data_IF_218549014073
#
_entry.id   IF_218549014073
#
_cell.length_a   1.000
_cell.length_b   1.000
_cell.length_c   1.000
_cell.angle_alpha   90.00
_cell.angle_beta   90.00
_cell.angle_gamma   90.00
#
_symmetry.space_group_name_H-M   'P 1'
#
loop_
_entity.id
_entity.type
_entity.pdbx_description
1 polymer ?
#
# COMPACT_ATOMS: atom_id res chain seq x y z
N UNK A 1 -13.90 -19.94 12.60
CA UNK A 1 -13.83 -18.59 11.51
C UNK A 1 -14.72 -18.09 12.61
N UNK A 2 -14.67 -16.87 12.61
CA UNK A 2 -14.58 -16.00 13.79
C UNK A 2 -16.21 -15.01 13.98
N UNK A 3 -17.49 -14.91 14.57
CA UNK A 3 -18.50 -14.53 14.19
C UNK A 3 -18.27 -12.91 13.38
N UNK A 4 -16.78 -12.06 13.42
CA UNK A 4 -16.95 -10.58 12.67
C UNK A 4 -17.05 -10.84 11.24
N UNK A 5 -16.68 -11.99 10.57
CA UNK A 5 -16.66 -12.37 9.29
C UNK A 5 -17.98 -12.42 8.49
N UNK A 6 -19.34 -11.95 9.27
CA UNK A 6 -20.56 -12.58 8.35
C UNK A 6 -21.31 -11.02 8.25
N UNK A 7 -21.04 -9.91 8.43
CA UNK A 7 -21.04 -8.21 8.55
C UNK A 7 -20.52 -7.58 7.25
N UNK A 8 -20.40 -8.03 6.60
CA UNK A 8 -20.03 -6.93 5.56
C UNK A 8 -20.44 -7.77 4.05
N UNK A 9 -21.65 -6.97 3.75
CA UNK A 9 -22.13 -6.83 2.57
C UNK A 9 -21.19 -5.63 1.82
N UNK A 10 -20.60 -6.31 0.80
CA UNK A 10 -19.75 -5.96 0.10
C UNK A 10 -20.90 -4.77 -0.86
N UNK A 11 -21.26 -3.95 -0.55
CA UNK A 11 -21.55 -2.88 -1.47
C UNK A 11 -20.95 -2.86 -2.56
N UNK A 12 -21.45 -3.03 -3.90
CA UNK A 12 -21.01 -3.23 -4.89
C UNK A 12 -20.69 -1.44 -5.71
N UNK A 13 -20.08 -0.92 -4.64
CA UNK A 13 -19.38 0.79 -5.42
C UNK A 13 -18.17 0.98 -4.87
N UNK A 14 -17.21 0.35 -4.76
CA UNK A 14 -15.89 0.35 -4.67
C UNK A 14 -15.20 0.00 -5.97
N UNK A 15 -15.01 1.18 -7.02
CA UNK A 15 -14.73 0.40 -8.23
C UNK A 15 -13.01 0.74 -7.94
N UNK A 16 -12.88 -0.71 -7.42
CA UNK A 16 -11.14 -0.99 -8.03
C UNK A 16 -10.85 -0.68 -9.21
N UNK A 17 -10.26 0.38 -9.64
CA UNK A 17 -9.32 0.59 -10.50
C UNK A 17 -7.95 1.21 -10.24
N UNK A 18 -7.27 0.26 -9.97
CA UNK A 18 -5.56 0.20 -9.88
C UNK A 18 -5.56 -0.69 -10.82
N UNK A 19 -4.41 0.03 -11.78
CA UNK A 19 -3.43 -0.22 -12.89
C UNK A 19 -3.78 -0.41 -14.08
N UNK A 20 -3.92 0.78 -14.47
CA UNK A 20 -4.39 0.74 -16.13
C UNK A 20 -3.41 2.29 -16.37
N UNK A 21 -2.46 2.45 -16.40
CA UNK A 21 -1.60 3.62 -16.93
C UNK A 21 -0.49 3.49 -16.45
N UNK A 22 0.30 2.62 -17.34
CA UNK A 22 1.69 3.29 -17.57
C UNK A 22 2.07 2.40 -19.05
N UNK A 23 2.22 2.70 -20.30
CA UNK A 23 2.95 2.57 -21.11
C UNK A 23 2.33 2.59 -22.63
N UNK A 24 3.31 3.74 -23.21
CA UNK A 24 4.21 3.75 -24.64
C UNK A 24 4.31 5.37 -24.67
N UNK A 25 5.61 5.43 -24.88
CA UNK A 25 6.08 6.59 -26.36
C UNK A 25 6.05 7.77 -25.34
N UNK A 26 7.14 8.33 -25.92
CA UNK A 26 8.09 9.24 -26.69
C UNK A 26 7.52 10.64 -26.86
N UNK A 27 8.94 11.87 -26.81
CA UNK A 27 8.48 12.78 -27.59
C UNK A 27 7.98 13.46 -29.24
N UNK A 28 6.74 14.28 -29.12
CA UNK A 28 6.80 14.98 -30.33
C UNK A 28 6.20 15.92 -29.95
N UNK A 29 6.31 17.43 -30.78
CA UNK A 29 5.93 18.93 -30.45
C UNK A 29 4.60 18.91 -29.82
N UNK A 30 4.18 19.80 -29.55
CA UNK A 30 3.56 21.09 -29.24
C UNK A 30 2.39 20.99 -30.16
N UNK A 31 0.94 21.40 -30.22
CA UNK A 31 0.18 21.92 -30.66
C UNK A 31 -0.80 22.44 -29.18
N UNK A 32 -0.82 23.88 -28.76
CA UNK A 32 -2.11 23.86 -27.69
C UNK A 32 -3.78 23.35 -28.24
N UNK A 33 -4.75 23.04 -27.40
CA UNK A 33 -5.98 23.42 -26.89
C UNK A 33 -6.43 22.86 -25.57
N UNK A 34 -7.17 24.39 -25.17
CA UNK A 34 -7.69 24.41 -24.00
C UNK A 34 -8.74 23.16 -24.27
N UNK A 35 -9.15 22.62 -23.12
CA UNK A 35 -10.44 22.38 -22.54
C UNK A 35 -11.26 22.11 -21.03
N UNK A 36 -11.61 23.58 -20.79
CA UNK A 36 -12.45 23.36 -19.84
C UNK A 36 -12.75 22.29 -18.83
N UNK A 37 -12.48 22.86 -17.49
CA UNK A 37 -13.00 22.52 -16.31
C UNK A 37 -14.65 22.53 -15.92
N UNK A 38 -15.78 21.70 -15.67
CA UNK A 38 -16.90 21.86 -15.21
C UNK A 38 -17.25 21.56 -13.68
N UNK A 39 -17.06 22.31 -12.84
CA UNK A 39 -17.82 21.91 -11.56
C UNK A 39 -19.17 21.44 -11.05
N UNK A 40 -19.45 20.71 -10.81
CA UNK A 40 -20.92 20.24 -10.40
C UNK A 40 -20.50 19.77 -8.78
N UNK A 41 -21.13 21.21 -8.24
CA UNK A 41 -21.33 21.03 -6.50
C UNK A 41 -22.27 20.30 -6.32
N UNK A 42 -22.54 19.21 -4.61
CA UNK A 42 -23.21 18.72 -4.63
C UNK A 42 -23.52 18.78 -3.20
N UNK A 43 -23.61 20.07 -2.35
CA UNK A 43 -23.92 20.36 -0.59
C UNK A 43 -24.79 18.86 -0.38
N UNK A 44 -24.63 18.16 0.91
CA UNK A 44 -25.61 18.12 1.78
C UNK A 44 -25.22 17.95 3.42
N UNK A 45 -25.60 18.63 4.02
CA UNK A 45 -25.24 19.05 5.47
C UNK A 45 -26.33 17.78 5.78
N UNK A 46 -25.55 16.90 6.98
CA UNK A 46 -26.25 16.53 8.50
C UNK A 46 -25.37 16.05 8.99
N UNK A 47 -24.95 16.77 10.33
CA UNK A 47 -25.18 17.06 11.68
C UNK A 47 -24.40 16.23 12.39
N UNK A 48 -23.17 16.64 13.36
CA UNK A 48 -22.29 16.29 13.91
C UNK A 48 -23.20 15.76 15.30
N UNK A 49 -22.72 14.15 16.16
CA UNK A 49 -22.71 14.02 17.31
C UNK A 49 -21.54 13.70 17.77
N UNK A 50 -21.25 14.26 18.60
CA UNK A 50 -20.27 14.24 19.98
C UNK A 50 -20.44 13.01 20.86
N UNK A 51 -19.47 11.94 20.78
CA UNK A 51 -19.63 11.19 21.56
C UNK A 51 -18.28 10.97 23.08
N UNK A 52 -17.96 11.83 23.63
CA UNK A 52 -16.93 12.07 24.97
C UNK A 52 -16.69 11.29 25.88
N UNK A 53 -15.43 10.55 25.83
CA UNK A 53 -14.61 10.39 26.80
C UNK A 53 -15.26 8.83 27.94
N UNK A 54 -14.18 7.77 27.54
CA UNK A 54 -13.22 7.38 29.15
C UNK A 54 -11.89 6.87 28.84
N UNK A 55 -10.84 7.69 29.45
CA UNK A 55 -9.58 7.38 30.00
C UNK A 55 -9.03 6.51 30.67
N UNK A 56 -8.90 5.37 30.38
CA UNK A 56 -7.93 4.40 31.15
C UNK A 56 -6.26 4.30 30.83
N UNK A 57 -5.73 4.66 32.03
CA UNK A 57 -3.97 4.96 31.81
C UNK A 57 -3.61 3.56 32.03
N UNK A 58 -2.66 2.91 31.27
CA UNK A 58 -1.77 2.41 31.47
C UNK A 58 -0.37 2.79 30.51
N UNK A 59 0.52 2.87 31.67
CA UNK A 59 2.05 3.38 31.56
C UNK A 59 3.21 2.34 30.23
N UNK A 60 3.96 2.91 30.16
CA UNK A 60 5.10 2.53 29.12
C UNK A 60 5.14 1.15 28.32
N UNK A 61 4.96 1.69 26.96
CA UNK A 61 6.38 1.80 26.53
C UNK A 61 6.88 2.73 25.73
N UNK A 62 7.69 3.66 25.99
CA UNK A 62 8.31 5.08 25.36
C UNK A 62 9.85 4.80 24.33
N UNK A 63 9.16 3.86 23.16
CA UNK A 63 10.05 4.09 22.32
C UNK A 63 10.26 5.25 22.13
N UNK A 64 11.79 5.61 21.86
CA UNK A 64 12.23 7.38 21.52
C UNK A 64 11.44 7.48 20.20
N UNK A 65 10.17 7.91 19.85
CA UNK A 65 10.22 8.49 18.40
C UNK A 65 11.24 9.09 17.85
N UNK A 66 11.90 7.93 16.81
CA UNK A 66 12.93 8.81 16.08
C UNK A 66 12.30 10.09 15.23
N UNK A 67 12.73 11.03 15.49
CA UNK A 67 12.32 12.68 14.98
C UNK A 67 12.71 12.18 13.55
N UNK A 68 11.52 12.73 12.89
CA UNK A 68 11.55 12.45 11.22
C UNK A 68 12.74 13.17 10.52
N UNK A 69 13.28 12.97 9.93
CA UNK A 69 14.54 13.60 8.93
C UNK A 69 13.85 14.95 8.30
N UNK A 70 15.07 16.30 8.29
CA UNK A 70 14.11 17.38 7.93
C UNK A 70 14.59 17.42 6.42
N UNK A 71 14.21 18.55 5.48
CA UNK A 71 14.71 18.44 4.28
C UNK A 71 16.39 18.55 3.88
N UNK A 72 16.91 19.01 4.72
CA UNK A 72 18.24 19.08 4.82
C UNK A 72 19.05 17.95 4.53
N UNK A 73 18.56 17.03 5.62
CA UNK A 73 19.07 16.19 6.10
C UNK A 73 18.77 14.95 5.30
N UNK A 74 17.02 14.99 4.39
CA UNK A 74 16.82 14.10 3.29
C UNK A 74 17.63 14.15 2.18
N UNK A 75 18.00 15.74 1.63
CA UNK A 75 18.50 16.04 0.64
C UNK A 75 20.12 15.48 0.50
N UNK A 76 20.74 15.62 1.09
CA UNK A 76 22.60 14.55 1.55
C UNK A 76 22.08 13.30 1.47
N UNK A 77 21.11 13.02 1.88
CA UNK A 77 21.37 11.71 2.24
C UNK A 77 20.45 10.81 1.15
N UNK A 78 19.68 11.75 0.27
CA UNK A 78 19.52 11.31 -1.42
C UNK A 78 20.65 11.23 -2.16
N UNK A 79 21.51 12.35 -1.86
CA UNK A 79 22.94 12.64 -3.02
C UNK A 79 24.12 11.62 -2.61
N UNK A 80 24.18 11.15 -1.82
CA UNK A 80 25.03 9.82 -1.17
C UNK A 80 24.17 8.71 -1.55
N UNK A 81 22.88 8.34 -1.29
CA UNK A 81 22.09 7.27 -1.69
C UNK A 81 22.18 7.01 -3.15
N UNK A 82 22.41 8.17 -3.84
CA UNK A 82 21.72 7.75 -5.31
C UNK A 82 23.29 8.39 -6.35
N UNK A 83 24.32 8.20 -5.43
CA UNK A 83 25.63 8.88 -5.97
C UNK A 83 26.21 7.73 -6.91
N UNK A 84 26.04 7.60 -8.39
CA UNK A 84 26.51 7.01 -9.85
C UNK A 84 25.51 6.22 -9.90
N UNK A 85 24.18 7.03 -9.94
CA UNK A 85 23.08 6.42 -10.45
C UNK A 85 23.28 7.25 -12.04
N UNK A 86 22.60 7.01 -12.82
CA UNK A 86 21.90 8.14 -14.43
C UNK A 86 20.77 8.57 -13.85
N UNK A 87 20.51 9.41 -14.55
CA UNK A 87 19.10 10.22 -14.17
C UNK A 87 18.04 9.37 -14.39
N UNK A 88 18.17 8.31 -15.30
CA UNK A 88 16.96 7.27 -15.92
C UNK A 88 16.79 6.45 -14.94
N UNK A 89 18.00 5.63 -14.27
CA UNK A 89 18.04 4.84 -13.17
C UNK A 89 17.22 5.34 -11.89
N UNK A 90 17.73 6.65 -11.37
CA UNK A 90 16.77 7.33 -10.68
C UNK A 90 15.31 7.90 -10.83
N UNK A 91 14.72 8.49 -12.20
CA UNK A 91 13.55 8.17 -12.10
C UNK A 91 12.81 6.60 -12.11
N UNK A 92 13.18 5.68 -12.85
CA UNK A 92 12.93 4.60 -13.00
C UNK A 92 12.51 4.16 -11.84
N UNK A 93 13.62 4.15 -10.51
CA UNK A 93 13.46 3.83 -9.21
C UNK A 93 12.36 4.78 -8.33
N UNK A 94 12.27 6.09 -8.62
CA UNK A 94 11.71 7.01 -7.75
C UNK A 94 10.64 6.66 -8.34
N UNK A 95 9.90 6.42 -9.41
CA UNK A 95 8.53 6.13 -9.77
C UNK A 95 7.96 4.51 -9.34
N UNK A 96 8.65 3.90 -9.17
CA UNK A 96 8.67 2.60 -8.76
C UNK A 96 8.35 2.15 -7.83
N UNK A 97 8.95 2.78 -6.52
CA UNK A 97 9.00 3.31 -5.31
C UNK A 97 7.77 3.83 -4.63
N UNK A 98 7.61 5.35 -5.55
CA UNK A 98 6.12 5.94 -5.37
C UNK A 98 4.88 4.81 -5.74
N UNK A 99 4.89 4.06 -6.94
CA UNK A 99 3.79 3.82 -7.23
C UNK A 99 3.31 2.31 -6.26
N UNK A 100 4.52 1.63 -5.67
CA UNK A 100 4.05 0.73 -5.04
C UNK A 100 3.55 1.11 -3.58
N UNK A 101 4.43 2.15 -2.90
CA UNK A 101 3.75 3.08 -1.95
C UNK A 101 2.31 3.57 -1.58
N UNK A 102 2.05 4.47 -3.02
CA UNK A 102 0.61 4.61 -3.07
C UNK A 102 -0.31 3.94 -3.01
N UNK A 103 -0.01 2.47 -3.32
CA UNK A 103 -0.77 1.24 -3.92
C UNK A 103 -1.31 0.49 -2.39
N UNK A 104 0.12 0.63 -1.36
CA UNK A 104 -0.20 0.13 -0.39
C UNK A 104 -0.69 0.77 0.53
N UNK A 105 -0.38 1.99 0.43
CA UNK A 105 -1.02 2.89 1.43
C UNK A 105 -2.03 3.36 1.27
N UNK A 106 -3.18 3.13 -0.43
CA UNK A 106 -4.44 3.26 -0.48
C UNK A 106 -5.06 1.86 0.04
N UNK A 107 -4.75 0.58 0.20
CA UNK A 107 -5.07 -0.86 0.44
C UNK A 107 -5.12 -0.51 1.52
N UNK A 108 -4.18 0.36 2.87
CA UNK A 108 -3.93 -0.20 4.01
C UNK A 108 -5.18 1.11 4.79
N UNK A 109 -5.11 2.21 3.93
CA UNK A 109 -6.22 3.19 4.80
C UNK A 109 -7.65 2.66 3.98
N UNK A 110 -7.73 2.25 3.43
CA UNK A 110 -9.36 2.65 2.47
C UNK A 110 -9.83 1.23 2.39
N UNK A 111 -8.99 -0.35 2.11
CA UNK A 111 -9.46 -1.71 2.18
C UNK A 111 -9.40 -2.20 3.70
N UNK A 112 -8.51 -1.62 4.52
CA UNK A 112 -8.57 -2.40 5.51
C UNK A 112 -7.61 -4.29 5.34
N UNK A 113 -6.72 -3.49 4.43
CA UNK A 113 -5.71 -4.35 3.80
C UNK A 113 -4.74 -5.63 5.24
N UNK A 114 -4.37 -4.68 5.87
CA UNK A 114 -3.78 -5.08 7.00
C UNK A 114 -4.52 -6.05 7.78
N UNK A 115 -6.04 -5.39 8.26
CA UNK A 115 -7.21 -6.09 8.85
C UNK A 115 -7.24 -7.66 8.05
N UNK A 116 -7.03 -7.86 6.68
CA UNK A 116 -7.63 -8.94 5.64
C UNK A 116 -6.52 -9.54 5.41
N UNK A 117 -5.25 -9.02 5.72
CA UNK A 117 -4.19 -10.01 5.75
C UNK A 117 -3.37 -10.89 6.99
N UNK A 118 -3.63 -9.91 8.01
CA UNK A 118 -4.19 -10.93 9.60
C UNK A 118 -4.21 -11.78 9.84
N UNK A 119 -5.42 -12.66 8.35
CA UNK A 119 -5.55 -13.50 8.69
C UNK A 119 -4.86 -14.44 7.41
N UNK A 120 -3.85 -15.73 8.03
CA UNK A 120 -3.07 -16.42 7.14
C UNK A 120 -3.97 -17.21 6.23
N UNK A 121 -4.83 -17.69 6.01
CA UNK A 121 -6.14 -17.78 5.32
C UNK A 121 -6.75 -17.31 4.67
N UNK A 122 -6.19 -15.50 4.58
CA UNK A 122 -7.11 -14.88 3.61
C UNK A 122 -6.96 -15.37 2.08
N UNK A 123 -7.58 -14.92 1.13
CA UNK A 123 -7.67 -14.89 -0.23
C UNK A 123 -6.51 -13.61 -1.01
N UNK A 124 -6.19 -13.12 -0.08
CA UNK A 124 -5.51 -11.58 0.20
C UNK A 124 -4.85 -12.25 -0.38
N UNK A 125 -4.11 -13.50 0.10
CA UNK A 125 -2.56 -13.95 0.16
C UNK A 125 -2.35 -14.10 -1.56
N UNK A 126 -3.22 -14.11 -2.32
CA UNK A 126 -3.19 -14.82 -3.75
C UNK A 126 -2.43 -14.12 -4.60
N UNK A 127 -2.59 -12.56 -4.28
CA UNK A 127 -2.03 -11.53 -4.82
C UNK A 127 -0.15 -11.65 -4.74
N UNK A 128 0.15 -11.90 -3.68
CA UNK A 128 1.54 -12.36 -4.31
C UNK A 128 1.57 -14.18 -4.00
N UNK A 129 0.98 -14.69 -4.32
CA UNK A 129 1.01 -16.17 -4.75
C UNK A 129 0.87 -16.27 -6.11
N UNK A 130 0.13 -15.74 -7.31
CA UNK A 130 -0.14 -15.82 -7.88
C UNK A 130 -0.91 -15.02 -9.37
N UNK A 131 -0.23 -14.52 -10.35
CA UNK A 131 -0.47 -13.96 -11.10
C UNK A 131 -2.12 -14.43 -12.43
N UNK A 132 -2.62 -13.42 -13.15
CA UNK A 132 -3.84 -13.73 -14.24
C UNK A 132 -5.16 -13.83 -13.20
N UNK A 133 -5.81 -14.51 -13.56
CA UNK A 133 -7.20 -14.59 -12.60
C UNK A 133 -7.24 -15.26 -10.86
N UNK A 134 -7.05 -14.16 -10.46
CA UNK A 134 -7.15 -14.73 -8.73
C UNK A 134 -8.62 -14.54 -7.86
N UNK A 135 -8.73 -15.37 -7.25
CA UNK A 135 -9.83 -15.53 -6.38
C UNK A 135 -9.37 -14.55 -5.20
N UNK A 136 -10.79 -13.41 -4.86
CA UNK A 136 -10.07 -12.71 -3.68
C UNK A 136 -11.44 -12.75 -2.60
N UNK A 137 -12.32 -13.32 -3.13
CA UNK A 137 -13.63 -13.52 -2.28
C UNK A 137 -14.78 -14.75 -3.08
N UNK A 138 -15.61 -14.15 -1.58
CA UNK A 138 -16.92 -14.77 -2.14
C UNK A 138 -18.21 -13.45 -2.03
N UNK A 139 -18.95 -13.98 -2.83
CA UNK A 139 -20.49 -13.22 -2.90
C UNK A 139 -21.32 -14.16 -2.63
N UNK A 140 -22.71 -13.61 -2.13
CA UNK A 140 -23.68 -14.42 -1.55
C UNK A 140 -24.65 -13.81 -2.30
N UNK A 141 -25.44 -14.69 -3.36
CA UNK A 141 -26.80 -14.05 -4.12
C UNK A 141 -27.76 -14.92 -3.26
N UNK A 142 -27.81 -14.43 -2.03
CA UNK A 142 -29.31 -14.72 -1.80
C UNK A 142 -29.78 -14.40 0.08
N UNK A 143 -31.20 -14.10 -0.29
CA UNK A 143 -31.81 -13.18 0.97
C UNK A 143 -32.01 -14.18 2.23
N UNK A 144 -31.56 -15.31 1.84
CA UNK A 144 -31.44 -16.20 3.87
C UNK A 144 -30.04 -16.26 3.98
N UNK A 145 -30.24 -15.79 5.30
CA UNK A 145 -28.77 -16.02 6.16
C UNK A 145 -28.63 -17.52 6.59
N UNK A 146 -26.95 -17.71 6.74
CA UNK A 146 -26.46 -18.91 7.38
C UNK A 146 -27.58 -19.61 8.24
N UNK A 147 -27.85 -18.96 9.13
CA UNK A 147 -28.94 -19.07 10.55
C UNK A 147 -30.40 -19.47 9.88
N UNK A 148 -30.72 -18.97 8.78
CA UNK A 148 -31.88 -19.35 9.01
C UNK A 148 -32.31 -19.94 7.71
N UNK A 149 -30.81 -20.51 6.92
CA UNK A 149 -30.36 -21.57 6.34
C UNK A 149 -30.79 -22.93 6.96
N UNK A 150 -30.72 -23.32 8.24
CA UNK A 150 -30.35 -24.62 8.59
C UNK A 150 -29.32 -25.54 8.07
N UNK A 151 -28.19 -24.77 7.74
CA UNK A 151 -27.46 -25.19 7.08
C UNK A 151 -26.12 -25.36 7.76
N UNK A 152 -25.15 -26.20 7.53
CA UNK A 152 -23.65 -26.00 8.30
C UNK A 152 -23.52 -24.77 7.10
N UNK A 153 -22.12 -24.57 7.53
CA UNK A 153 -21.65 -23.30 6.81
C UNK A 153 -21.03 -23.87 5.43
N UNK A 154 -20.04 -25.29 5.04
CA UNK A 154 -19.65 -25.85 3.79
C UNK A 154 -21.27 -25.72 3.11
N UNK A 155 -22.05 -26.68 3.25
CA UNK A 155 -22.94 -26.98 2.64
C UNK A 155 -23.86 -25.56 2.38
N UNK A 156 -24.15 -24.52 3.17
CA UNK A 156 -24.54 -22.94 2.76
C UNK A 156 -23.31 -22.10 1.48
N UNK A 157 -22.37 -22.19 1.70
CA UNK A 157 -21.08 -22.08 1.24
C UNK A 157 -21.42 -22.68 -1.01
N UNK A 158 -21.08 -23.97 -0.34
CA UNK A 158 -21.49 -24.88 -1.67
C UNK A 158 -22.81 -24.43 -2.78
N UNK A 159 -23.88 -24.08 -2.16
CA UNK A 159 -25.58 -23.61 -2.28
C UNK A 159 -25.39 -22.37 -2.67
N UNK A 160 -24.71 -21.72 -2.11
CA UNK A 160 -24.98 -19.86 -2.41
C UNK A 160 -23.86 -18.91 -2.52
N UNK A 161 -22.45 -19.56 -2.44
CA UNK A 161 -21.40 -18.59 -2.59
C UNK A 161 -20.94 -18.65 -3.99
N UNK A 162 -20.68 -17.35 -4.46
CA UNK A 162 -19.94 -17.35 -5.81
C UNK A 162 -18.82 -16.73 -5.91
N UNK A 163 -18.14 -17.26 -6.20
CA UNK A 163 -16.11 -16.68 -6.20
C UNK A 163 -16.41 -15.32 -7.29
N UNK A 164 -15.30 -14.23 -6.50
CA UNK A 164 -15.41 -13.33 -6.87
C UNK A 164 -13.71 -13.24 -6.96
N UNK A 165 -13.37 -12.58 -8.43
CA UNK A 165 -12.05 -13.08 -8.85
C UNK A 165 -12.05 -11.50 -9.32
N UNK A 166 -10.63 -11.48 -9.67
CA UNK A 166 -9.68 -10.47 -10.10
C UNK A 166 -8.79 -10.40 -10.84
N UNK A 167 -8.05 -9.84 -12.01
CA UNK A 167 -7.06 -10.01 -12.57
C UNK A 167 -5.81 -9.83 -12.83
N UNK A 168 -5.08 -10.20 -11.58
CA UNK A 168 -3.25 -9.99 -10.31
C UNK A 168 -1.94 -9.69 -11.99
N UNK A 169 -1.71 -8.53 -12.31
CA UNK A 169 -0.59 -8.82 -13.22
C UNK A 169 0.59 -9.06 -12.47
N UNK A 170 0.91 -8.65 -11.18
CA UNK A 170 2.33 -9.32 -10.62
C UNK A 170 1.77 -9.85 -9.23
N UNK A 171 2.74 -11.23 -9.13
CA UNK A 171 3.06 -12.24 -7.94
C UNK A 171 4.10 -11.39 -7.31
N UNK A 172 4.63 -12.01 -6.13
CA UNK A 172 5.66 -12.10 -5.45
C UNK A 172 7.21 -12.23 -6.53
N UNK A 173 7.35 -13.45 -6.75
CA UNK A 173 8.64 -13.72 -7.87
C UNK A 173 8.40 -12.63 -8.62
N UNK A 174 7.67 -11.64 -9.45
CA UNK A 174 7.52 -10.76 -10.35
C UNK A 174 8.04 -9.62 -9.71
N UNK A 175 7.74 -9.12 -8.35
CA UNK A 175 8.12 -7.92 -7.41
C UNK A 175 9.40 -8.43 -6.83
N UNK A 176 10.01 -9.40 -6.38
CA UNK A 176 11.34 -9.52 -6.39
C UNK A 176 12.51 -9.32 -7.97
N UNK A 177 11.97 -10.10 -8.66
CA UNK A 177 12.90 -9.61 -10.06
C UNK A 177 12.80 -8.21 -10.27
N UNK A 178 11.66 -7.14 -10.07
CA UNK A 178 11.76 -5.47 -9.94
C UNK A 178 12.50 -5.12 -9.12
N UNK A 179 12.70 -5.84 -7.87
CA UNK A 179 13.89 -5.05 -6.74
C UNK A 179 14.99 -5.50 -7.06
N UNK A 180 15.50 -6.77 -7.92
CA UNK A 180 16.71 -7.45 -8.31
C UNK A 180 17.16 -6.41 -9.64
N UNK A 181 15.93 -5.99 -10.16
CA UNK A 181 16.25 -4.83 -11.72
C UNK A 181 17.37 -3.77 -10.96
N UNK A 182 16.48 -3.05 -9.66
CA UNK A 182 17.28 -2.06 -9.50
C UNK A 182 18.45 -1.97 -8.21
N UNK A 183 18.52 -3.51 -7.68
CA UNK A 183 19.54 -4.01 -6.84
C UNK A 183 21.39 -3.70 -8.05
N UNK A 184 20.71 -3.82 -9.60
CA UNK A 184 21.71 -4.12 -10.29
C UNK A 184 22.92 -3.08 -10.69
N UNK A 185 22.26 -2.20 -10.29
CA UNK A 185 22.82 -0.38 -10.41
C UNK A 185 22.77 0.36 -9.25
N UNK A 186 22.68 0.15 -7.84
CA UNK A 186 22.59 0.88 -6.17
C UNK A 186 24.05 0.55 -6.22
N UNK A 187 25.16 1.39 -6.07
CA UNK A 187 26.01 1.52 -5.66
C UNK A 187 25.87 1.91 -3.89
N UNK A 188 25.37 2.08 -3.25
CA UNK A 188 25.74 2.91 -1.93
C UNK A 188 24.97 1.39 -1.21
N UNK A 189 25.95 0.90 -0.28
CA UNK A 189 25.64 -0.29 0.56
C UNK A 189 24.27 -0.04 1.42
N UNK A 190 24.19 0.86 1.97
CA UNK A 190 23.01 1.21 2.80
C UNK A 190 21.51 1.18 2.15
N UNK A 191 21.48 2.32 1.32
CA UNK A 191 20.08 1.78 0.17
C UNK A 191 20.30 0.43 -0.71
N UNK A 192 21.14 -0.36 -0.65
CA UNK A 192 21.36 -1.65 -1.02
C UNK A 192 20.13 -2.36 0.16
N UNK A 193 21.30 -2.01 1.41
CA UNK A 193 20.71 -3.12 2.46
C UNK A 193 19.27 -2.90 2.25
N UNK A 194 18.73 -1.47 2.28
CA UNK A 194 17.03 -0.87 2.38
C UNK A 194 16.24 -1.98 1.49
N UNK A 195 16.48 -2.13 0.02
CA UNK A 195 16.27 -2.69 -0.68
C UNK A 195 16.23 -4.26 -0.78
N UNK A 196 17.17 -4.90 -0.65
CA UNK A 196 17.16 -6.09 -0.06
C UNK A 196 16.28 -6.71 1.51
N UNK A 197 16.18 -5.96 2.42
CA UNK A 197 15.37 -6.10 3.17
C UNK A 197 14.08 -6.40 2.82
N UNK A 198 14.01 -5.18 2.36
CA UNK A 198 12.09 -4.99 1.27
C UNK A 198 12.10 -6.47 0.29
N UNK A 199 13.21 -7.05 -0.17
CA UNK A 199 12.95 -8.07 -1.34
C UNK A 199 13.27 -9.54 -0.35
N UNK A 200 13.46 -9.50 0.95
CA UNK A 200 13.20 -10.72 1.86
C UNK A 200 11.97 -10.70 2.16
N UNK A 201 11.50 -9.38 3.12
CA UNK A 201 10.35 -9.46 3.55
C UNK A 201 9.25 -9.60 2.13
N UNK A 202 9.30 -9.52 1.31
CA UNK A 202 8.54 -10.15 -0.33
C UNK A 202 8.49 -11.55 -0.15
N UNK A 203 9.19 -11.95 -0.24
CA UNK A 203 9.64 -13.41 -0.31
C UNK A 203 9.06 -14.25 1.01
N UNK A 204 9.20 -13.61 2.21
CA UNK A 204 8.31 -13.93 3.50
C UNK A 204 7.35 -13.72 3.13
N UNK A 205 6.56 -12.71 3.13
CA UNK A 205 5.27 -12.89 3.06
C UNK A 205 4.35 -13.66 1.81
N UNK A 206 5.18 -14.13 1.14
CA UNK A 206 4.47 -15.55 0.28
C UNK A 206 4.67 -16.56 0.84
N UNK A 207 5.68 -16.80 1.60
CA UNK A 207 6.02 -18.01 2.35
C UNK A 207 5.37 -18.27 3.30
N UNK A 208 5.16 -17.45 4.33
CA UNK A 208 4.96 -17.76 5.77
C UNK A 208 3.32 -16.46 6.07
N UNK A 209 2.79 -16.14 5.22
CA UNK A 209 1.38 -15.18 4.62
C UNK A 209 1.30 -14.78 6.41
N UNK A 210 2.63 -14.15 6.47
CA UNK A 210 2.92 -13.22 8.18
C UNK A 210 2.78 -11.64 7.59
N UNK A 211 1.39 -11.13 7.81
CA UNK A 211 1.33 -9.42 7.75
C UNK A 211 2.19 -8.99 8.33
N UNK A 212 2.94 -8.59 9.10
CA UNK A 212 3.99 -8.03 9.60
C UNK A 212 5.44 -8.13 8.41
N UNK A 213 5.33 -8.75 7.65
CA UNK A 213 6.22 -9.15 6.64
C UNK A 213 5.56 -7.78 5.51
N UNK A 214 4.50 -7.55 4.95
CA UNK A 214 4.27 -6.74 4.06
C UNK A 214 3.73 -5.17 4.89
N UNK A 215 3.65 -4.92 6.66
CA UNK A 215 4.19 -4.08 7.14
C UNK A 215 5.45 -3.34 6.95
N UNK A 216 6.61 -4.53 6.75
CA UNK A 216 7.63 -3.70 6.68
C UNK A 216 8.27 -3.09 5.47
N UNK A 217 6.92 -3.99 4.12
CA UNK A 217 7.43 -3.72 2.90
C UNK A 217 6.76 -1.99 2.52
N UNK A 218 6.03 -2.01 3.48
CA UNK A 218 4.89 -0.66 3.59
C UNK A 218 5.91 0.58 4.35
N UNK A 219 6.55 0.34 5.08
CA UNK A 219 7.30 1.25 5.77
C UNK A 219 8.82 1.46 5.41
N UNK A 220 9.41 0.52 4.81
CA UNK A 220 10.56 1.06 3.93
C UNK A 220 9.80 1.56 2.26
N UNK A 221 9.22 1.22 2.15
CA UNK A 221 8.47 2.01 0.90
C UNK A 221 7.75 3.38 0.75
N UNK A 222 7.68 3.26 2.23
CA UNK A 222 6.98 4.64 2.41
C UNK A 222 7.75 5.81 3.06
N UNK A 223 9.36 5.08 4.27
CA UNK A 223 10.09 6.11 4.22
C UNK A 223 10.96 6.28 3.08
N UNK A 224 11.09 5.68 2.23
CA UNK A 224 11.63 5.67 0.64
C UNK A 224 10.95 6.99 0.09
N UNK A 225 10.03 6.50 -0.07
CA UNK A 225 9.18 7.29 -0.84
C UNK A 225 9.38 9.21 -0.46
N UNK A 226 8.57 9.02 1.15
CA UNK A 226 8.51 10.37 1.63
C UNK A 226 10.04 11.18 2.13
N UNK A 227 10.82 10.12 2.87
CA UNK A 227 11.72 10.79 3.50
C UNK A 227 13.43 10.41 2.67
N UNK A 228 13.39 9.95 1.32
CA UNK A 228 14.64 9.71 0.82
C UNK A 228 14.51 10.00 -0.57
N UNK A 229 13.39 9.69 -1.60
CA UNK A 229 13.49 10.40 -2.75
C UNK A 229 12.56 11.00 -3.17
N UNK A 230 11.24 11.42 -2.39
CA UNK A 230 11.00 12.83 -2.32
C UNK A 230 10.80 13.41 -0.74
N UNK A 231 10.70 14.30 -0.55
CA UNK A 231 10.67 15.05 0.69
C UNK A 231 8.84 15.03 0.70
N UNK A 232 7.57 14.07 1.17
CA UNK A 232 6.93 14.20 1.40
C UNK A 232 6.39 15.76 2.04
N UNK A 233 6.70 15.79 3.25
CA UNK A 233 6.12 16.93 3.57
C UNK A 233 5.99 18.01 3.45
N UNK A 234 6.65 18.63 2.18
CA UNK A 234 6.90 19.61 1.35
C UNK A 234 5.89 19.32 0.12
N UNK A 235 6.87 18.07 -0.62
CA UNK A 235 6.77 18.24 -2.17
C UNK A 235 4.88 17.88 -2.43
N UNK A 236 4.92 16.94 -1.11
CA UNK A 236 3.14 16.29 -1.44
C UNK A 236 2.02 16.55 -0.65
N UNK A 237 2.64 17.22 1.06
CA UNK A 237 1.70 18.07 1.45
C UNK A 237 0.91 18.93 1.18
N UNK A 238 1.25 19.76 0.30
CA UNK A 238 0.10 20.93 0.01
C UNK A 238 -0.90 20.31 -1.30
N UNK A 239 -0.65 19.29 -1.16
CA UNK A 239 -1.42 18.43 -2.57
C UNK A 239 -3.15 17.65 -1.66
N UNK A 240 -2.56 17.54 0.02
CA UNK A 240 -3.48 16.87 0.62
C UNK A 240 -4.18 17.57 1.86
N UNK A 241 -5.27 17.28 2.14
CA UNK A 241 -6.02 17.99 3.62
C UNK A 241 -5.38 17.24 4.51
N UNK A 242 -5.19 15.70 5.01
CA UNK A 242 -4.46 15.15 6.20
C UNK A 242 -3.30 14.44 5.30
N UNK A 243 -2.35 15.02 5.99
CA UNK A 243 -0.93 15.01 6.34
C UNK A 243 -0.57 13.81 7.52
N UNK A 244 -1.38 13.44 7.55
CA UNK A 244 -0.69 12.63 8.89
C UNK A 244 0.03 11.34 8.67
N UNK A 245 -0.70 10.54 7.28
CA UNK A 245 0.79 9.85 6.97
C UNK A 245 1.92 10.12 6.04
N UNK A 246 1.18 11.32 5.74
CA UNK A 246 2.65 11.81 4.96
C UNK A 246 3.70 12.25 5.64
N UNK A 247 3.63 12.50 6.98
CA UNK A 247 4.04 13.14 8.13
C UNK A 247 4.60 12.08 8.88
N UNK A 248 4.19 10.61 8.92
CA UNK A 248 4.04 9.52 9.48
C UNK A 248 6.00 9.01 9.36
N UNK A 249 6.75 9.00 10.33
CA UNK A 249 8.49 7.98 9.68
C UNK A 249 8.03 6.94 10.84
N UNK A 250 8.82 6.18 9.79
CA UNK A 250 8.64 4.82 10.94
C UNK A 250 10.50 4.25 11.00
N UNK A 251 11.75 5.77 10.59
CA UNK A 251 13.04 5.05 11.44
C UNK A 251 13.43 3.78 10.31
N UNK A 252 12.83 3.19 9.17
CA UNK A 252 12.89 2.15 9.02
C UNK A 252 14.31 1.86 8.07
N UNK A 253 14.94 3.05 7.29
CA UNK A 253 15.97 3.09 6.37
C UNK A 253 17.35 3.21 6.60
N UNK A 254 18.30 2.23 6.48
CA UNK A 254 19.76 2.10 6.91
C UNK A 254 20.13 2.96 6.79
N UNK A 255 20.43 3.98 5.48
CA UNK A 255 20.85 5.53 5.35
C UNK A 255 20.82 6.45 5.71
N UNK A 256 20.05 6.46 7.17
CA UNK A 256 20.03 7.39 8.39
C UNK A 256 20.64 7.10 9.81
N UNK A 257 20.83 5.46 9.82
CA UNK A 257 21.81 5.02 10.81
C UNK A 257 23.35 5.52 11.23
N UNK A 258 23.70 5.65 10.27
CA UNK A 258 24.84 6.10 10.46
C UNK A 258 25.66 7.73 10.42
N UNK A 259 24.97 8.38 10.47
CA UNK A 259 25.01 9.92 10.57
C UNK A 259 24.85 10.47 12.25
#
# INVERSE_FOLDING_TARGET
MSRKEMKRVISTTGMIFILSVVFFTGCTKASDAETQQQEQTKETDTQEQAVTNQEDTNEENSVSEESAPNKETVLKMREIALSGMTDEQIESMTERVKSANLSLENGIMFDNLIEQLSDSDSLMWNYLEQTGEIQIGWAFDTEISLEESGLTKDEYMQKYATTVSTNNEYDADSYIALIDEILEYISNEDLKADFTSMRESVKQAKETHDVNEVINIYHILHDMDYYLLRYGPEDVGQYVSDTSTINKYYGVLKIYENN
#
